data_IF_050535618668
#
_entry.id   IF_050535618668
#
_cell.length_a   1.000
_cell.length_b   1.000
_cell.length_c   1.000
_cell.angle_alpha   90.00
_cell.angle_beta   90.00
_cell.angle_gamma   90.00
#
_symmetry.space_group_name_H-M   'P 1'
#
loop_
_entity.id
_entity.type
_entity.pdbx_description
1 polymer ?
#
# COMPACT_ATOMS: atom_id res chain seq x y z
N UNK A 1 5.95 -22.04 -10.89
CA UNK A 1 6.32 -22.49 -9.17
C UNK A 1 7.35 -21.09 -8.30
N UNK A 2 8.17 -20.90 -8.80
CA UNK A 2 8.55 -19.83 -7.64
C UNK A 2 7.66 -19.41 -7.56
N UNK A 3 6.88 -17.98 -7.81
CA UNK A 3 5.88 -17.50 -7.15
C UNK A 3 5.21 -18.37 -5.61
N UNK A 4 5.11 -19.18 -6.09
CA UNK A 4 4.05 -19.90 -4.99
C UNK A 4 5.69 -20.12 -4.06
N UNK A 5 6.65 -20.77 -4.24
CA UNK A 5 7.23 -20.75 -3.22
C UNK A 5 8.11 -19.60 -2.89
N UNK A 6 7.90 -18.67 -3.14
CA UNK A 6 7.67 -17.38 -2.84
C UNK A 6 6.96 -17.04 -1.49
N UNK A 7 5.68 -16.94 -2.39
CA UNK A 7 4.37 -16.86 -1.21
C UNK A 7 4.47 -17.70 0.06
N UNK A 8 4.52 -18.98 -0.06
CA UNK A 8 4.80 -20.25 0.85
C UNK A 8 6.11 -19.24 1.82
N UNK A 9 7.21 -19.11 0.93
CA UNK A 9 8.23 -19.17 2.30
C UNK A 9 7.86 -17.46 3.09
N UNK A 10 7.34 -16.34 2.33
CA UNK A 10 6.96 -15.42 3.34
C UNK A 10 5.58 -15.58 4.34
N UNK A 11 5.42 -16.81 3.93
CA UNK A 11 4.16 -17.12 5.33
C UNK A 11 5.02 -17.85 6.15
N UNK A 12 5.62 -18.61 5.95
CA UNK A 12 6.69 -19.69 7.12
C UNK A 12 7.53 -18.98 7.71
N UNK A 13 8.64 -18.03 6.99
CA UNK A 13 9.12 -17.31 8.24
C UNK A 13 8.67 -15.84 8.63
N UNK A 14 7.74 -15.37 7.98
CA UNK A 14 7.22 -13.60 8.86
C UNK A 14 6.31 -13.77 9.22
N UNK A 15 4.35 -14.76 8.72
CA UNK A 15 3.80 -14.45 9.70
C UNK A 15 3.61 -15.82 10.81
N UNK A 16 4.88 -17.04 10.52
CA UNK A 16 4.58 -18.01 11.16
C UNK A 16 5.58 -17.98 12.08
N UNK A 17 5.93 -16.37 12.16
CA UNK A 17 7.63 -16.86 12.97
C UNK A 17 7.67 -16.29 14.90
N UNK A 18 8.16 -17.16 15.44
CA UNK A 18 8.05 -16.88 17.11
C UNK A 18 8.72 -15.37 17.55
N UNK A 19 9.24 -14.48 16.99
CA UNK A 19 9.34 -13.30 16.67
C UNK A 19 7.94 -12.34 16.55
N UNK A 20 7.71 -11.56 17.41
CA UNK A 20 7.19 -10.69 17.56
C UNK A 20 6.73 -9.88 16.13
N UNK A 21 8.28 -9.09 16.13
CA UNK A 21 9.10 -8.31 15.36
C UNK A 21 8.89 -8.87 13.82
N UNK A 22 9.14 -10.19 13.58
CA UNK A 22 8.80 -10.44 12.34
C UNK A 22 7.63 -10.68 11.89
N UNK A 23 6.60 -11.81 12.60
CA UNK A 23 5.12 -11.16 12.59
C UNK A 23 4.53 -9.86 12.04
N UNK A 24 5.25 -8.50 12.33
CA UNK A 24 5.06 -7.10 11.98
C UNK A 24 5.23 -6.79 11.08
N UNK A 25 6.62 -7.54 10.64
CA UNK A 25 6.99 -7.30 9.22
C UNK A 25 6.22 -8.04 8.17
N UNK A 26 5.72 -9.09 8.80
CA UNK A 26 4.43 -9.62 7.85
C UNK A 26 3.68 -9.01 7.55
N UNK A 27 2.83 -7.95 8.36
CA UNK A 27 1.74 -7.15 8.54
C UNK A 27 1.84 -6.11 7.14
N UNK A 28 2.94 -5.36 7.67
CA UNK A 28 3.68 -3.89 6.72
C UNK A 28 3.94 -4.94 5.55
N UNK A 29 4.49 -6.08 4.90
CA UNK A 29 4.10 -6.60 3.85
C UNK A 29 2.63 -7.38 2.98
N UNK A 30 1.81 -6.85 3.76
CA UNK A 30 0.40 -7.41 3.60
C UNK A 30 0.14 -5.92 3.28
N UNK A 31 0.69 -5.23 3.63
CA UNK A 31 0.20 -3.43 3.48
C UNK A 31 0.50 -2.72 1.98
N UNK A 32 1.48 -3.11 1.98
CA UNK A 32 2.59 -3.10 0.38
C UNK A 32 1.50 -4.38 -0.52
N UNK A 33 1.18 -5.42 -0.28
CA UNK A 33 0.76 -5.97 -0.91
C UNK A 33 -0.90 -5.71 -1.91
N UNK A 34 -1.37 -4.98 -0.46
CA UNK A 34 -3.12 -4.49 -0.99
C UNK A 34 -2.50 -3.75 -1.98
N UNK A 35 -1.65 -2.72 -1.80
CA UNK A 35 -1.31 -1.24 -2.44
C UNK A 35 -0.75 -1.51 -4.05
N UNK A 36 -0.21 -3.10 -4.20
CA UNK A 36 0.00 -2.95 -5.63
C UNK A 36 -0.94 -4.21 -6.14
N UNK A 37 -1.47 -5.39 -5.54
CA UNK A 37 -1.69 -6.64 -6.13
C UNK A 37 -3.45 -6.09 -6.42
N UNK A 38 -3.98 -6.32 -7.06
CA UNK A 38 -5.48 -6.72 -7.22
C UNK A 38 -6.23 -7.68 -5.97
N UNK A 39 -7.47 -7.34 -5.46
CA UNK A 39 -8.12 -7.39 -4.41
C UNK A 39 -8.19 -8.94 -4.63
N UNK A 40 -8.23 -9.72 -5.65
CA UNK A 40 -8.48 -10.96 -6.08
C UNK A 40 -7.25 -11.58 -5.73
N UNK A 41 -5.76 -11.58 -6.04
CA UNK A 41 -4.75 -12.06 -6.13
C UNK A 41 -4.39 -11.56 -4.37
N UNK A 42 -4.88 -10.52 -3.59
CA UNK A 42 -4.62 -10.52 -1.74
C UNK A 42 -5.59 -11.66 -1.41
N UNK A 43 -6.72 -11.16 -1.72
CA UNK A 43 -7.31 -12.59 -0.97
C UNK A 43 -7.06 -14.09 -1.45
N UNK A 44 -6.78 -14.26 -2.49
CA UNK A 44 -6.39 -15.90 -2.59
C UNK A 44 -5.01 -16.24 -1.97
N UNK A 45 -4.01 -15.51 -1.46
CA UNK A 45 -2.54 -15.87 -1.24
C UNK A 45 -2.35 -15.02 0.14
N UNK A 46 -2.78 -14.02 0.98
CA UNK A 46 -2.82 -13.17 2.16
C UNK A 46 -3.65 -13.08 2.99
N UNK A 47 -5.04 -12.76 2.61
CA UNK A 47 -6.13 -12.69 3.64
C UNK A 47 -6.18 -13.07 4.74
N UNK A 48 -6.07 -14.69 4.63
CA UNK A 48 -6.52 -15.45 5.53
C UNK A 48 -4.60 -15.73 6.79
N UNK A 49 -3.90 -16.03 6.24
CA UNK A 49 -2.42 -15.52 7.33
C UNK A 49 -2.41 -14.23 7.59
N UNK A 50 -3.10 -13.20 7.08
CA UNK A 50 -3.45 -12.05 7.85
C UNK A 50 -3.98 -11.88 8.98
N UNK A 51 -5.67 -12.43 8.81
CA UNK A 51 -6.40 -12.68 9.15
C UNK A 51 -6.33 -13.50 10.81
N UNK A 52 -5.34 -14.68 9.75
CA UNK A 52 -4.58 -15.79 11.65
C UNK A 52 -4.20 -14.57 12.78
N UNK A 53 -3.75 -13.36 12.09
CA UNK A 53 -2.74 -12.67 13.20
C UNK A 53 -3.78 -12.03 14.04
N UNK A 54 -4.88 -11.62 13.59
CA UNK A 54 -6.20 -11.22 14.36
C UNK A 54 -6.21 -11.89 16.10
N UNK A 55 -5.78 -13.05 15.86
CA UNK A 55 -5.86 -13.67 17.16
C UNK A 55 -4.40 -13.64 18.26
N UNK A 56 -3.37 -12.78 17.72
CA UNK A 56 -2.01 -13.56 18.19
C UNK A 56 -2.00 -12.81 19.63
N UNK A 57 -0.52 -13.65 20.08
CA UNK A 57 -0.98 -13.11 21.77
C UNK A 57 -0.18 -11.41 22.16
N UNK A 58 0.64 -10.82 21.34
CA UNK A 58 0.56 -9.78 21.58
C UNK A 58 -0.37 -8.60 21.10
N UNK A 59 -0.88 -7.84 21.61
CA UNK A 59 -1.43 -6.96 21.60
C UNK A 59 -1.10 -5.99 20.61
N UNK A 60 0.36 -5.50 20.21
CA UNK A 60 0.26 -4.32 19.29
C UNK A 60 0.41 -5.29 17.41
N UNK A 61 0.18 -6.84 17.63
CA UNK A 61 0.05 -7.00 16.57
C UNK A 61 -1.57 -7.28 16.21
N UNK A 62 -2.32 -7.76 17.33
CA UNK A 62 -3.61 -7.38 17.27
C UNK A 62 -4.40 -6.35 16.74
N UNK A 63 -3.31 -4.88 17.48
CA UNK A 63 -3.83 -3.20 17.17
C UNK A 63 -3.76 -3.49 15.70
N UNK A 64 -2.56 -3.67 14.86
CA UNK A 64 -2.01 -3.40 13.58
C UNK A 64 -3.30 -3.96 13.05
N UNK A 65 -3.58 -5.47 12.94
CA UNK A 65 -4.53 -6.08 12.57
C UNK A 65 -5.96 -5.31 12.34
N UNK A 66 -6.89 -5.00 13.77
CA UNK A 66 -7.57 -3.96 13.48
C UNK A 66 -7.75 -2.95 12.52
N UNK A 67 -6.45 -2.23 12.65
CA UNK A 67 -6.74 -1.08 11.53
C UNK A 67 -6.92 -1.17 10.22
N UNK A 68 -6.69 -2.49 9.69
CA UNK A 68 -7.09 -3.28 8.53
C UNK A 68 -8.44 -3.41 8.26
N UNK A 69 -9.33 -3.77 9.47
CA UNK A 69 -10.08 -4.63 9.18
C UNK A 69 -11.43 -3.47 8.48
N UNK A 70 -11.69 -2.29 8.35
CA UNK A 70 -12.50 -1.61 7.86
C UNK A 70 -12.09 -1.61 6.30
N UNK A 71 -10.72 -2.15 5.68
CA UNK A 71 -10.09 -2.16 4.10
C UNK A 71 -11.00 -3.64 4.10
N UNK A 72 -10.42 -4.44 4.74
CA UNK A 72 -10.40 -6.10 4.26
C UNK A 72 -12.10 -5.94 3.90
N UNK A 73 -12.72 -5.16 5.24
CA UNK A 73 -14.29 -5.48 4.48
C UNK A 73 -14.46 -4.87 3.26
N UNK A 74 -13.85 -3.67 3.11
CA UNK A 74 -14.67 -3.45 1.66
C UNK A 74 -13.82 -4.14 0.43
N UNK A 75 -13.08 -4.69 0.53
CA UNK A 75 -12.19 -5.67 -0.48
C UNK A 75 -13.18 -6.88 -0.86
N UNK A 76 -13.92 -6.87 -0.06
CA UNK A 76 -15.16 -8.50 -0.19
C UNK A 76 -16.49 -7.89 -0.70
N UNK A 77 -16.58 -8.87 -1.95
CA UNK A 77 -17.77 -8.55 -2.62
C UNK A 77 -19.01 -9.91 -2.64
N UNK A 78 -19.60 -9.46 -2.59
CA UNK A 78 -20.99 -11.29 -2.28
C UNK A 78 -21.96 -11.69 -3.69
N UNK A 79 -21.78 -12.54 -4.08
CA UNK A 79 -21.93 -13.60 -3.44
C UNK A 79 -20.44 -14.55 -3.09
N UNK A 80 -19.20 -14.36 -3.80
CA UNK A 80 -17.90 -14.43 -4.45
C UNK A 80 -17.27 -14.88 -3.35
N UNK A 81 -16.98 -13.90 -2.09
CA UNK A 81 -16.32 -13.98 -1.09
C UNK A 81 -17.24 -14.35 0.25
N UNK A 82 -18.50 -15.02 0.13
CA UNK A 82 -19.10 -15.15 1.53
C UNK A 82 -18.17 -16.15 2.51
N UNK A 83 -17.10 -16.67 2.29
CA UNK A 83 -16.63 -17.61 3.12
C UNK A 83 -15.57 -16.90 3.99
N UNK A 84 -14.60 -15.85 2.91
CA UNK A 84 -14.11 -15.00 3.63
C UNK A 84 -14.59 -13.70 4.33
N UNK A 85 -15.82 -13.52 4.03
CA UNK A 85 -16.55 -12.05 5.02
C UNK A 85 -16.99 -13.23 5.89
N UNK A 86 -17.55 -14.31 6.18
CA UNK A 86 -17.64 -14.83 7.63
C UNK A 86 -16.74 -15.41 8.21
N UNK A 87 -15.50 -15.30 7.90
CA UNK A 87 -14.12 -15.38 8.46
C UNK A 87 -13.93 -14.18 9.21
N UNK A 88 -13.60 -13.16 8.70
CA UNK A 88 -13.50 -12.04 8.92
C UNK A 88 -14.70 -11.20 10.07
N UNK A 89 -15.42 -11.52 9.85
CA UNK A 89 -16.51 -11.17 10.87
C UNK A 89 -16.50 -12.04 12.11
N UNK A 90 -16.21 -13.51 12.18
CA UNK A 90 -16.32 -14.25 13.48
C UNK A 90 -14.54 -13.52 14.02
N UNK A 91 -13.43 -13.06 13.70
CA UNK A 91 -12.69 -12.58 13.60
C UNK A 91 -12.88 -10.85 14.83
N UNK A 92 -13.51 -10.26 13.32
CA UNK A 92 -14.20 -9.20 14.35
C UNK A 92 -15.00 -8.99 15.55
N UNK A 93 -15.98 -10.07 15.66
CA UNK A 93 -16.92 -10.61 16.91
C UNK A 93 -16.14 -10.93 17.94
N UNK A 94 -15.06 -11.20 17.94
CA UNK A 94 -14.00 -11.82 19.11
C UNK A 94 -12.93 -10.73 19.19
N UNK A 95 -13.16 -9.70 18.66
CA UNK A 95 -12.83 -8.22 19.40
C UNK A 95 -13.77 -7.81 19.63
N UNK A 96 -15.02 -8.00 19.34
CA UNK A 96 -15.97 -7.24 20.10
C UNK A 96 -16.42 -7.38 21.34
N UNK A 97 -16.01 -9.14 22.03
CA UNK A 97 -16.90 -9.89 22.90
C UNK A 97 -15.52 -9.74 23.80
N UNK A 98 -14.42 -10.45 23.14
CA UNK A 98 -13.23 -11.00 24.11
C UNK A 98 -11.79 -10.43 23.95
N UNK A 99 -11.69 -9.26 23.06
CA UNK A 99 -10.87 -8.47 23.42
C UNK A 99 -10.37 -7.56 24.87
N UNK A 100 -9.50 -7.69 25.32
CA UNK A 100 -9.07 -6.77 26.86
C UNK A 100 -8.02 -5.53 26.77
N UNK A 101 -7.46 -5.81 25.59
CA UNK A 101 -6.56 -4.85 25.26
C UNK A 101 -7.12 -3.08 24.98
N UNK A 102 -7.07 -2.00 25.99
CA UNK A 102 -7.91 -0.56 25.75
C UNK A 102 -7.68 -0.04 24.80
N UNK A 103 -6.64 -0.17 23.84
CA UNK A 103 -5.98 0.38 22.88
C UNK A 103 -6.60 -0.24 21.44
N UNK A 104 -6.78 -1.58 21.32
CA UNK A 104 -6.99 -2.52 20.39
C UNK A 104 -8.67 -2.13 20.42
N UNK A 105 -9.34 -2.43 21.53
CA UNK A 105 -10.35 -2.25 21.65
C UNK A 105 -10.70 -0.75 20.57
N UNK A 106 -10.12 0.52 21.38
CA UNK A 106 -10.66 1.83 20.96
C UNK A 106 -10.49 2.25 19.54
N UNK A 107 -9.01 1.11 18.92
CA UNK A 107 -9.03 1.16 17.02
C UNK A 107 -10.02 0.59 16.67
N UNK A 108 -10.42 -0.56 16.54
CA UNK A 108 -11.46 -1.39 16.65
C UNK A 108 -13.03 -0.46 16.48
N UNK A 109 -12.79 0.05 17.59
CA UNK A 109 -13.95 0.59 17.31
C UNK A 109 -14.32 1.51 16.23
N UNK A 110 -13.29 2.31 16.14
CA UNK A 110 -12.84 3.82 15.35
C UNK A 110 -13.30 3.12 13.77
N UNK A 111 -12.84 1.65 14.16
CA UNK A 111 -12.72 1.11 12.67
C UNK A 111 -14.06 0.53 12.07
N UNK A 112 -14.80 -0.02 12.93
CA UNK A 112 -16.08 0.04 12.94
C UNK A 112 -17.09 0.85 12.70
N UNK A 113 -16.93 2.16 13.00
CA UNK A 113 -17.54 3.16 12.73
C UNK A 113 -17.31 3.84 11.38
N UNK A 114 -15.64 3.80 10.33
CA UNK A 114 -15.46 3.92 9.72
C UNK A 114 -15.91 3.06 8.14
N UNK A 115 -16.09 1.76 8.65
CA UNK A 115 -17.19 1.04 7.82
C UNK A 115 -18.46 1.35 7.53
N UNK A 116 -18.86 2.33 8.24
CA UNK A 116 -20.44 2.95 7.48
C UNK A 116 -20.77 4.00 6.82
N UNK A 117 -18.99 4.72 6.66
CA UNK A 117 -19.37 6.10 6.33
C UNK A 117 -18.65 6.04 4.60
N UNK A 118 -18.65 5.06 3.67
CA UNK A 118 -18.07 5.10 2.75
C UNK A 118 -18.94 5.54 1.15
N UNK A 119 -18.45 6.77 0.91
CA UNK A 119 -19.14 7.17 -0.34
C UNK A 119 -18.99 6.15 -1.77
N UNK A 120 -20.05 6.71 -2.72
CA UNK A 120 -20.32 6.14 -3.54
C UNK A 120 -19.50 6.61 -4.42
N UNK A 121 -18.73 7.52 -5.00
CA UNK A 121 -17.74 7.69 -5.92
C UNK A 121 -16.44 7.49 -5.89
N UNK A 122 -16.18 7.36 -4.78
CA UNK A 122 -14.85 6.76 -4.18
C UNK A 122 -14.87 5.10 -5.21
N UNK A 123 -15.90 4.33 -4.75
CA UNK A 123 -16.50 3.09 -5.22
C UNK A 123 -15.85 2.76 -6.55
N UNK A 124 -16.54 3.52 -7.43
CA UNK A 124 -16.00 3.56 -8.99
C UNK A 124 -14.32 3.46 -9.64
N UNK A 125 -13.94 4.46 -8.70
CA UNK A 125 -12.54 4.83 -9.51
C UNK A 125 -11.61 3.49 -8.78
N UNK A 126 -11.54 2.85 -7.66
CA UNK A 126 -11.56 1.73 -6.62
C UNK A 126 -11.76 0.42 -7.74
N UNK A 127 -12.93 0.30 -8.34
CA UNK A 127 -13.42 -0.97 -9.07
C UNK A 127 -12.56 -0.71 -10.58
N UNK A 128 -12.48 0.51 -11.28
CA UNK A 128 -11.68 0.58 -12.53
C UNK A 128 -10.11 0.43 -12.22
N UNK A 129 -9.50 0.68 -10.94
CA UNK A 129 -7.95 0.02 -11.25
C UNK A 129 -8.00 -1.37 -10.52
N UNK A 130 -8.87 -1.59 -9.76
CA UNK A 130 -8.69 -3.42 -9.54
C UNK A 130 -9.27 -4.21 -10.59
N UNK A 131 -9.93 -3.60 -11.86
CA UNK A 131 -10.07 -4.95 -12.90
C UNK A 131 -8.94 -4.62 -13.62
N UNK A 132 -7.97 -2.87 -13.77
CA UNK A 132 -6.46 -2.64 -14.27
C UNK A 132 -5.65 -3.55 -14.16
N UNK A 133 -5.19 -3.58 -12.40
CA UNK A 133 -4.30 -4.94 -11.98
C UNK A 133 -4.48 -6.12 -11.68
N UNK A 134 -5.68 -6.19 -12.53
CA UNK A 134 -6.13 -7.94 -12.52
C UNK A 134 -5.67 -8.74 -14.00
N UNK A 135 -6.54 -7.80 -14.69
CA UNK A 135 -5.74 -7.65 -16.53
C UNK A 135 -4.42 -7.87 -16.48
N UNK A 136 -3.47 -7.02 -15.43
CA UNK A 136 -1.94 -6.90 -15.70
C UNK A 136 -1.54 -8.21 -15.11
N UNK A 137 -1.96 -8.71 -14.32
CA UNK A 137 -1.98 -9.42 -13.20
C UNK A 137 -1.94 -11.21 -13.82
N UNK A 138 -3.15 -11.26 -14.88
CA UNK A 138 -3.48 -12.26 -16.10
C UNK A 138 -2.69 -12.43 -17.05
N UNK A 139 -2.36 -10.82 -17.74
CA UNK A 139 -1.17 -10.73 -18.66
C UNK A 139 0.22 -11.53 -18.18
N UNK A 140 1.07 -11.56 -16.76
CA UNK A 140 2.11 -11.74 -16.62
C UNK A 140 2.02 -13.10 -16.19
N UNK A 141 0.81 -13.72 -15.93
CA UNK A 141 0.26 -14.81 -15.70
C UNK A 141 0.75 -15.67 -17.15
N UNK A 142 -0.21 -15.43 -17.97
CA UNK A 142 0.30 -15.94 -19.45
C UNK A 142 0.80 -15.73 -19.92
N UNK A 143 2.32 -15.40 -19.26
CA UNK A 143 3.83 -15.26 -20.01
C UNK A 143 4.15 -14.05 -20.70
N UNK A 144 2.95 -12.92 -21.05
CA UNK A 144 3.17 -11.83 -21.23
C UNK A 144 4.23 -10.50 -20.74
N UNK A 145 5.11 -10.24 -20.62
CA UNK A 145 6.22 -9.38 -20.24
C UNK A 145 5.53 -7.75 -20.13
N UNK A 146 5.38 -7.55 -18.62
CA UNK A 146 4.86 -6.23 -18.45
C UNK A 146 5.58 -4.95 -18.97
N UNK A 147 4.51 -3.98 -19.29
CA UNK A 147 5.05 -3.10 -20.13
C UNK A 147 5.58 -1.85 -19.09
N UNK A 148 6.94 -2.35 -18.81
CA UNK A 148 7.87 -1.55 -17.67
C UNK A 148 7.66 -0.01 -18.73
N UNK A 149 7.50 1.18 -18.37
CA UNK A 149 7.95 2.26 -19.00
C UNK A 149 8.97 2.55 -18.33
N UNK A 150 10.03 2.19 -19.12
CA UNK A 150 11.30 2.72 -18.87
C UNK A 150 11.65 4.10 -19.07
N UNK A 151 11.39 5.19 -18.35
CA UNK A 151 11.83 6.51 -18.84
C UNK A 151 13.33 6.48 -19.29
N UNK A 152 13.42 6.78 -20.56
CA UNK A 152 14.31 6.44 -21.54
C UNK A 152 15.26 7.56 -20.59
N UNK A 153 16.53 7.38 -19.76
CA UNK A 153 17.22 8.49 -19.01
C UNK A 153 18.48 8.50 -20.28
N UNK A 154 18.63 7.76 -21.10
CA UNK A 154 19.78 7.67 -21.99
C UNK A 154 19.84 8.07 -23.33
N UNK A 155 19.38 9.57 -23.57
CA UNK A 155 19.15 10.16 -25.03
C UNK A 155 19.58 11.50 -24.18
N UNK A 156 20.54 12.15 -24.10
CA UNK A 156 21.06 13.91 -24.52
C UNK A 156 22.82 13.45 -24.14
N UNK A 157 23.09 13.07 -25.94
CA UNK A 157 24.27 13.85 -26.27
C UNK A 157 24.51 15.40 -26.12
N UNK A 158 25.89 15.77 -25.80
CA UNK A 158 26.17 16.75 -26.24
C UNK A 158 25.88 17.49 -27.50
N UNK A 159 25.79 18.01 -28.06
CA UNK A 159 26.18 18.79 -29.57
C UNK A 159 26.44 19.51 -29.19
N UNK A 160 28.08 20.13 -29.75
CA UNK A 160 29.01 20.57 -29.76
C UNK A 160 28.37 21.90 -31.25
N UNK A 161 28.85 23.25 -30.56
CA UNK A 161 29.34 24.76 -31.50
C UNK A 161 30.25 25.10 -30.83
N UNK A 162 31.41 25.54 -31.35
CA UNK A 162 32.47 26.59 -30.85
C UNK A 162 32.12 28.00 -31.59
N UNK A 163 32.70 28.81 -31.19
CA UNK A 163 33.72 29.69 -31.30
C UNK A 163 34.06 30.96 -30.48
N UNK A 164 35.39 31.09 -29.67
CA UNK A 164 36.18 32.03 -29.34
C UNK A 164 35.43 33.18 -28.73
N UNK A 165 35.80 33.58 -27.29
CA UNK A 165 37.26 34.71 -27.59
C UNK A 165 36.00 35.95 -26.05
N UNK A 166 36.82 36.55 -25.17
CA UNK A 166 38.40 36.80 -24.68
C UNK A 166 37.82 36.98 -23.52
N UNK A 167 39.37 37.07 -22.77
CA UNK A 167 39.97 37.33 -21.33
C UNK A 167 39.11 38.28 -20.62
N UNK A 168 39.55 38.07 -19.38
CA UNK A 168 40.40 38.59 -18.25
C UNK A 168 39.56 39.26 -16.47
N UNK A 169 39.54 38.61 -15.70
CA UNK A 169 40.03 38.87 -14.41
C UNK A 169 38.80 39.83 -13.34
N UNK A 170 38.75 39.37 -11.93
CA UNK A 170 38.76 39.85 -11.01
C UNK A 170 37.40 39.80 -10.19
N UNK A 171 37.01 39.14 -9.24
CA UNK A 171 37.00 39.30 -7.87
C UNK A 171 35.51 39.86 -7.54
N UNK A 172 35.16 39.84 -6.40
CA UNK A 172 34.50 40.35 -5.13
C UNK A 172 32.74 40.83 -5.58
N UNK A 173 32.19 39.76 -4.46
CA UNK A 173 31.05 40.69 -3.53
C UNK A 173 29.87 41.86 -4.25
N UNK A 174 28.63 41.09 -4.06
CA UNK A 174 27.58 42.29 -3.06
C UNK A 174 26.89 42.66 -3.83
N UNK A 175 25.49 41.93 -3.98
CA UNK A 175 23.95 42.82 -3.95
C UNK A 175 22.98 42.96 -5.07
N UNK A 176 21.97 42.61 -5.24
CA UNK A 176 20.62 42.48 -4.86
C UNK A 176 20.00 43.39 -6.82
N UNK A 177 19.62 42.54 -7.34
CA UNK A 177 17.92 43.54 -7.53
C UNK A 177 17.05 42.48 -8.89
N UNK A 178 16.24 41.74 -8.34
CA UNK A 178 15.01 41.88 -8.97
C UNK A 178 14.42 41.07 -10.12
N UNK A 179 14.08 40.06 -10.89
CA UNK A 179 12.87 40.29 -11.30
C UNK A 179 12.21 38.39 -11.60
N UNK A 180 11.52 38.18 -12.08
CA UNK A 180 9.96 37.50 -12.62
C UNK A 180 10.48 35.97 -12.34
N UNK A 181 8.63 35.22 -12.01
CA UNK A 181 8.21 34.21 -12.16
C UNK A 181 8.62 32.58 -11.53
N UNK A 182 8.21 32.19 -10.53
CA UNK A 182 8.27 31.25 -10.42
C UNK A 182 7.06 30.69 -10.27
N UNK A 183 6.49 29.64 -11.36
CA UNK A 183 5.35 29.01 -10.84
C UNK A 183 6.01 27.61 -10.14
N UNK A 184 4.92 27.47 -9.23
CA UNK A 184 4.97 26.26 -8.50
C UNK A 184 5.31 25.00 -9.16
N UNK A 185 6.07 23.44 -9.21
CA UNK A 185 5.29 22.47 -9.45
C UNK A 185 3.99 22.14 -8.76
N UNK A 186 3.14 21.95 -9.14
CA UNK A 186 2.30 21.54 -8.72
C UNK A 186 2.06 19.61 -8.32
N UNK A 187 2.53 19.22 -7.27
CA UNK A 187 2.60 18.16 -6.63
C UNK A 187 1.44 17.73 -6.82
N UNK A 188 0.67 16.63 -7.29
CA UNK A 188 -0.22 16.02 -7.60
C UNK A 188 -0.54 15.19 -6.26
N UNK A 189 -1.20 16.01 -5.00
CA UNK A 189 -1.10 15.06 -4.41
C UNK A 189 -2.48 14.57 -4.43
N UNK A 190 -2.24 13.20 -4.78
CA UNK A 190 -3.10 11.71 -4.81
C UNK A 190 -4.04 12.07 -3.23
N UNK A 191 -5.25 12.12 -3.32
CA UNK A 191 -5.74 12.51 -1.48
C UNK A 191 -6.20 11.12 -1.69
N UNK A 192 -6.02 10.06 -1.72
CA UNK A 192 -6.10 8.52 -1.79
C UNK A 192 -5.20 7.88 -0.89
N UNK A 193 -3.68 8.65 -0.90
CA UNK A 193 -2.73 8.12 0.11
C UNK A 193 -2.36 8.85 1.08
N UNK A 194 -2.97 10.09 1.62
CA UNK A 194 -3.21 10.55 2.95
C UNK A 194 -4.04 9.55 3.94
N UNK A 195 -4.45 8.34 3.71
CA UNK A 195 -5.39 7.72 5.29
C UNK A 195 -4.93 6.57 5.75
N UNK A 196 -3.52 6.68 5.17
CA UNK A 196 -2.27 5.51 5.75
C UNK A 196 -1.09 5.94 6.61
N UNK A 197 -0.82 7.20 5.86
CA UNK A 197 0.69 7.64 6.57
C UNK A 197 0.69 8.34 7.67
N UNK A 198 -0.37 8.37 8.72
CA UNK A 198 -0.39 8.61 10.09
C UNK A 198 -0.28 7.26 11.16
N UNK A 199 -0.08 6.59 11.07
CA UNK A 199 0.15 5.37 11.99
C UNK A 199 1.71 4.53 11.90
N UNK A 200 2.47 5.22 11.76
CA UNK A 200 4.01 4.57 12.89
C UNK A 200 4.00 5.39 14.12
N UNK A 201 3.90 4.73 14.89
CA UNK A 201 4.10 4.68 16.13
C UNK A 201 3.95 5.58 17.23
#
# INVERSE_FOLDING_TARGET
MQRRWLRDNLVQQLCRSDSYYTRLIYIRLCKSAIEIFSDKYFKDYFFDHLLDLAGDPVPNIRLCVANLFAFLKQMLVLPEDKLLNERLNDAMRKYANDEEDRDVIQVFQSKMKEMKNVSTDAKDEYKKEQKRRREEEDKINSGSKPMVIVADIRTLSPSSANLHGDRSRKAATGVSSKTSVQGSPRCVTDKSVQLIERFVL
#
